data_IF_780365205907
#
_entry.id   IF_780365205907
#
_cell.length_a   1.000
_cell.length_b   1.000
_cell.length_c   1.000
_cell.angle_alpha   90.00
_cell.angle_beta   90.00
_cell.angle_gamma   90.00
#
_symmetry.space_group_name_H-M   'P 1'
#
loop_
_entity.id
_entity.type
_entity.pdbx_description
1 polymer ?
#
# COMPACT_ATOMS: atom_id res chain seq x y z
N UNK A 1 9.66 20.00 1.30
CA UNK A 1 9.07 19.37 0.89
C UNK A 1 10.31 17.95 1.51
N UNK A 2 9.90 17.17 2.40
CA UNK A 2 10.67 15.98 3.13
C UNK A 2 10.23 14.38 2.40
N UNK A 3 10.89 14.61 1.43
CA UNK A 3 11.11 13.45 0.38
C UNK A 3 11.61 11.79 1.82
N UNK A 4 12.43 12.41 2.63
CA UNK A 4 12.68 11.46 3.56
C UNK A 4 11.54 10.55 4.11
N UNK A 5 10.41 11.26 4.69
CA UNK A 5 9.76 10.87 4.96
C UNK A 5 8.65 9.80 4.08
N UNK A 6 9.38 9.38 2.99
CA UNK A 6 8.44 8.40 2.18
C UNK A 6 8.85 7.16 2.74
N UNK A 7 10.05 7.04 2.96
CA UNK A 7 10.62 5.64 3.44
C UNK A 7 9.86 5.23 4.70
N UNK A 8 9.08 6.24 5.83
CA UNK A 8 8.14 5.93 6.69
C UNK A 8 6.98 5.44 6.51
N UNK A 9 6.64 6.25 5.02
CA UNK A 9 4.85 6.04 4.46
C UNK A 9 5.08 4.70 3.43
N UNK A 10 6.47 3.91 3.15
CA UNK A 10 6.61 2.14 2.70
C UNK A 10 6.29 1.52 3.22
N UNK A 11 6.79 1.79 4.77
CA UNK A 11 6.94 1.31 6.10
C UNK A 11 5.06 0.82 6.18
N UNK A 12 4.32 2.12 6.40
CA UNK A 12 3.67 2.20 7.13
C UNK A 12 2.18 1.46 5.98
N UNK A 13 2.33 1.76 4.62
CA UNK A 13 1.62 1.11 3.92
C UNK A 13 1.91 -0.42 3.91
N UNK A 14 2.74 -1.25 4.69
CA UNK A 14 2.95 -2.56 5.10
C UNK A 14 1.97 -2.79 5.86
N UNK A 15 1.43 -2.26 6.95
CA UNK A 15 0.98 -2.59 7.71
C UNK A 15 0.00 -3.56 8.29
N UNK A 16 -0.39 -3.77 9.70
CA UNK A 16 -1.09 -5.23 9.43
C UNK A 16 -2.66 -4.92 9.87
N UNK A 17 -2.72 -4.10 9.92
CA UNK A 17 -4.21 -3.50 10.07
C UNK A 17 -4.45 -2.00 9.69
N UNK A 18 -5.66 -1.82 9.10
CA UNK A 18 -5.96 -0.54 9.00
C UNK A 18 -7.69 -0.31 9.65
N UNK A 19 -7.99 1.03 10.08
CA UNK A 19 -9.05 1.45 10.86
C UNK A 19 -10.38 1.15 9.64
N UNK A 20 -11.31 0.96 9.69
CA UNK A 20 -12.36 0.81 8.57
C UNK A 20 -13.40 1.17 9.49
N UNK A 21 -14.22 2.29 8.95
CA UNK A 21 -15.68 2.98 9.61
C UNK A 21 -16.38 1.34 9.45
N UNK A 22 -16.48 0.60 8.70
CA UNK A 22 -17.36 -0.28 7.93
C UNK A 22 -16.97 -1.81 8.24
N UNK A 23 -15.37 -2.09 9.49
CA UNK A 23 -15.69 -3.34 9.91
C UNK A 23 -14.57 -2.95 10.96
N UNK A 24 -14.32 -3.56 12.39
CA UNK A 24 -13.88 -3.70 13.40
C UNK A 24 -12.70 -3.71 13.12
N UNK A 25 -11.02 -3.47 12.76
CA UNK A 25 -9.74 -3.86 12.53
C UNK A 25 -10.10 -4.38 11.21
N UNK A 26 -9.47 -4.09 9.75
CA UNK A 26 -9.55 -5.30 8.37
C UNK A 26 -8.47 -5.73 8.42
N UNK A 27 -7.68 -6.61 8.51
CA UNK A 27 -6.29 -7.06 7.67
C UNK A 27 -6.27 -8.61 6.96
N UNK A 28 -7.13 -8.44 5.77
CA UNK A 28 -7.44 -9.60 4.34
C UNK A 28 -6.53 -10.93 5.18
N UNK A 29 -5.02 -10.63 5.40
CA UNK A 29 -4.40 -11.55 5.53
C UNK A 29 -4.09 -12.49 6.77
N UNK A 30 -5.04 -12.14 7.80
CA UNK A 30 -4.97 -13.27 8.89
C UNK A 30 -6.08 -14.24 8.33
N UNK A 31 -6.97 -14.18 7.36
CA UNK A 31 -7.47 -15.48 6.59
C UNK A 31 -7.22 -15.77 5.37
N UNK A 32 -6.50 -14.34 4.47
CA UNK A 32 -5.94 -15.05 3.20
C UNK A 32 -5.04 -15.11 2.78
N UNK A 33 -4.19 -16.13 2.09
CA UNK A 33 -2.61 -16.30 1.69
C UNK A 33 -3.05 -15.97 0.02
N UNK A 34 -2.37 -15.04 -0.16
CA UNK A 34 -2.38 -15.03 -1.92
C UNK A 34 -1.43 -16.12 -2.35
N UNK A 35 -2.63 -16.59 -3.50
CA UNK A 35 -1.78 -17.89 -4.15
C UNK A 35 -0.77 -17.48 -5.34
N UNK A 36 -1.09 -15.99 -5.67
CA UNK A 36 -0.25 -16.14 -7.18
C UNK A 36 0.24 -14.18 -6.80
N UNK A 37 1.13 -13.37 -7.33
CA UNK A 37 1.39 -12.19 -7.15
C UNK A 37 0.03 -11.43 -7.60
N UNK A 38 -0.28 -10.34 -6.81
CA UNK A 38 -0.40 -9.45 -6.48
C UNK A 38 0.26 -7.88 -6.61
N UNK A 39 0.11 -7.30 -7.69
CA UNK A 39 0.22 -5.70 -7.47
C UNK A 39 -0.25 -4.87 -7.62
N UNK A 40 -0.89 -3.82 -6.35
CA UNK A 40 -1.51 -2.78 -6.02
C UNK A 40 -0.42 -1.26 -5.88
N UNK A 41 -1.36 -0.70 -7.36
CA UNK A 41 -0.74 0.79 -7.46
C UNK A 41 -2.00 1.37 -6.44
N UNK A 42 -1.04 2.06 -5.51
CA UNK A 42 -1.21 3.09 -4.60
C UNK A 42 -1.78 4.58 -4.90
N UNK A 43 -1.55 4.97 -6.34
CA UNK A 43 -1.77 6.60 -6.62
C UNK A 43 -3.51 5.87 -7.32
N UNK A 44 -3.64 5.04 -8.26
CA UNK A 44 -5.02 4.60 -8.58
C UNK A 44 -5.97 4.13 -7.52
N UNK A 45 -5.21 3.15 -7.02
CA UNK A 45 -6.17 2.40 -6.00
C UNK A 45 -6.14 0.88 -6.68
N UNK A 46 -5.87 0.76 -8.07
CA UNK A 46 -6.07 -0.47 -8.81
C UNK A 46 -5.22 -1.83 -8.72
N UNK A 47 -5.65 -2.95 -8.59
CA UNK A 47 -5.05 -4.14 -8.18
C UNK A 47 -4.56 -5.09 -9.85
N UNK A 48 -3.68 -5.65 -9.63
CA UNK A 48 -3.05 -6.34 -10.91
C UNK A 48 -3.31 -7.88 -10.47
N UNK A 49 -3.47 -9.05 -10.66
CA UNK A 49 -4.80 -9.18 -11.19
C UNK A 49 -6.08 -8.16 -10.35
N UNK A 50 -7.16 -8.46 -11.14
CA UNK A 50 -8.69 -7.78 -10.76
C UNK A 50 -8.72 -9.00 -9.80
N UNK A 51 -9.63 -8.35 -8.27
CA UNK A 51 -9.75 -8.93 -7.35
C UNK A 51 -11.50 -9.25 -7.06
N UNK A 52 -11.96 -8.26 -7.97
CA UNK A 52 -13.29 -7.93 -7.78
C UNK A 52 -14.34 -8.43 -6.55
N UNK A 53 -14.46 -7.71 -5.50
CA UNK A 53 -15.38 -7.28 -4.26
C UNK A 53 -14.75 -8.48 -3.24
N UNK A 54 -13.15 -8.76 -3.32
CA UNK A 54 -12.66 -9.59 -2.63
C UNK A 54 -12.39 -8.90 -1.12
N UNK A 55 -12.13 -8.82 -0.22
CA UNK A 55 -11.78 -8.18 1.26
C UNK A 55 -10.42 -7.69 0.60
N UNK A 56 -9.73 -8.18 0.34
CA UNK A 56 -8.23 -7.40 -0.02
C UNK A 56 -8.38 -6.51 -1.02
N UNK A 57 -8.85 -6.55 -1.98
CA UNK A 57 -9.40 -5.12 -2.87
C UNK A 57 -10.09 -4.03 -1.97
N UNK A 58 -10.89 -4.24 -0.96
CA UNK A 58 -11.11 -3.07 -0.63
C UNK A 58 -10.24 -2.95 0.85
N UNK A 59 -9.42 -3.26 1.24
CA UNK A 59 -8.49 -2.87 2.13
C UNK A 59 -7.27 -2.08 1.47
N UNK A 60 -7.08 -2.27 -0.12
CA UNK A 60 -5.82 -2.17 -0.65
C UNK A 60 -6.75 -0.48 -1.47
N UNK A 61 -7.92 -0.39 -1.42
CA UNK A 61 -8.46 0.78 -2.01
C UNK A 61 -8.47 1.34 -1.21
N UNK A 62 -8.91 1.24 0.70
CA UNK A 62 -8.89 2.15 1.95
C UNK A 62 -7.23 2.32 1.74
N UNK A 63 -5.82 1.35 1.30
CA UNK A 63 -4.65 2.11 1.91
C UNK A 63 -4.44 2.95 0.38
N UNK A 64 -4.89 3.25 -0.08
CA UNK A 64 -4.25 4.27 -1.49
C UNK A 64 -5.11 4.96 -1.09
N UNK A 65 -6.51 5.11 -0.35
CA UNK A 65 -7.00 6.69 0.31
C UNK A 65 -6.15 7.31 1.23
N UNK A 66 -5.61 6.08 2.00
CA UNK A 66 -4.50 6.71 3.10
C UNK A 66 -3.54 7.26 2.59
N UNK A 67 -2.80 6.76 1.78
CA UNK A 67 -1.90 7.26 0.78
C UNK A 67 -1.79 8.25 0.57
N UNK A 68 -2.34 8.63 -0.13
CA UNK A 68 -3.10 10.29 -0.58
C UNK A 68 -3.13 11.48 0.69
N UNK A 69 -4.03 10.71 1.74
CA UNK A 69 -4.28 11.59 3.10
C UNK A 69 -2.56 12.28 3.70
N UNK A 70 -2.17 10.84 3.69
CA UNK A 70 -0.47 11.20 4.49
C UNK A 70 0.47 11.73 3.27
N UNK A 71 0.35 11.53 2.14
CA UNK A 71 1.33 12.72 1.18
C UNK A 71 0.47 13.85 1.62
N UNK A 72 -0.46 14.15 1.57
CA UNK A 72 -1.43 15.53 2.15
C UNK A 72 -0.69 16.06 3.24
N UNK A 73 -0.62 15.36 3.95
CA UNK A 73 -0.03 15.61 5.65
C UNK A 73 1.06 16.30 5.83
N UNK A 74 2.50 15.85 5.16
CA UNK A 74 3.72 15.42 4.93
C UNK A 74 3.90 15.89 4.00
N UNK A 75 3.03 16.95 3.46
CA UNK A 75 3.31 18.42 2.51
C UNK A 75 3.99 17.71 0.98
N UNK A 76 3.52 16.49 0.65
CA UNK A 76 4.50 16.07 -0.76
C UNK A 76 3.29 16.04 -1.54
N UNK A 77 3.44 16.54 -2.41
CA UNK A 77 3.01 16.63 -3.44
C UNK A 77 2.25 15.22 -4.28
N UNK A 78 1.51 15.06 -5.01
CA UNK A 78 1.18 13.62 -5.56
C UNK A 78 1.95 13.75 -6.84
N UNK A 79 1.89 14.47 -7.83
CA UNK A 79 2.62 14.57 -9.18
C UNK A 79 4.37 14.28 -8.61
N UNK A 80 5.14 14.35 -7.79
CA UNK A 80 6.19 14.19 -7.23
C UNK A 80 6.25 12.65 -7.06
N UNK A 81 5.47 12.13 -7.12
CA UNK A 81 5.40 10.30 -7.22
C UNK A 81 5.68 9.95 -8.39
N UNK A 82 6.11 9.27 -8.85
CA UNK A 82 6.10 9.13 -10.33
C UNK A 82 5.45 7.28 -10.17
N UNK A 83 5.72 6.45 -8.70
CA UNK A 83 5.07 5.21 -8.81
C UNK A 83 5.22 4.89 -7.06
N UNK A 84 3.85 4.50 -6.29
CA UNK A 84 4.00 3.54 -5.76
C UNK A 84 3.50 2.60 -5.72
N UNK A 85 3.86 1.44 -5.62
CA UNK A 85 3.12 0.08 -5.37
C UNK A 85 3.45 -1.02 -4.05
N UNK A 86 2.67 -1.09 -4.16
CA UNK A 86 2.76 -2.90 -3.44
C UNK A 86 2.86 -4.19 -3.65
N UNK A 87 3.38 -4.75 -4.04
CA UNK A 87 3.63 -6.03 -4.15
C UNK A 87 3.35 -7.51 -3.61
N UNK A 88 2.77 -7.70 -3.26
CA UNK A 88 2.07 -8.95 -2.54
C UNK A 88 2.32 -10.47 -2.99
N UNK A 89 3.47 -11.20 -2.44
CA UNK A 89 3.12 -12.56 -3.04
C UNK A 89 2.96 -13.54 -2.16
N UNK A 90 3.04 -15.03 -2.00
CA UNK A 90 2.31 -15.67 -1.33
C UNK A 90 3.62 -15.74 0.31
N UNK A 91 5.07 -15.09 -0.12
CA UNK A 91 5.80 -15.11 1.26
C UNK A 91 5.70 -13.79 1.58
N UNK A 92 5.36 -12.93 0.78
CA UNK A 92 5.94 -11.53 1.40
C UNK A 92 5.03 -10.29 0.81
N UNK A 93 5.03 -9.38 1.53
CA UNK A 93 4.62 -7.72 1.04
C UNK A 93 5.84 -6.90 1.06
N UNK A 94 5.82 -5.86 -0.84
CA UNK A 94 7.04 -4.96 -0.36
C UNK A 94 6.24 -3.78 -1.02
N UNK A 95 6.76 -2.69 -0.21
CA UNK A 95 6.10 -1.61 -1.00
C UNK A 95 7.29 -0.81 -1.57
N UNK A 96 7.11 -0.61 -2.66
CA UNK A 96 8.27 0.51 -3.58
C UNK A 96 7.61 1.91 -3.97
N UNK A 97 8.12 2.95 -3.32
CA UNK A 97 7.56 4.25 -3.62
C UNK A 97 8.51 4.93 -4.64
N UNK A 98 8.62 5.65 -5.86
CA UNK A 98 9.68 6.11 -6.57
C UNK A 98 9.23 7.75 -6.96
N UNK A 99 10.03 8.63 -6.19
CA UNK A 99 9.76 10.18 -6.58
C UNK A 99 11.10 10.72 -6.69
N UNK A 100 11.37 11.50 -7.68
CA UNK A 100 12.11 12.46 -8.57
C UNK A 100 13.49 12.07 -8.53
N UNK A 101 13.17 10.44 -8.99
CA UNK A 101 14.40 9.48 -9.54
C UNK A 101 14.65 8.88 -8.13
N UNK A 102 14.11 8.88 -6.83
CA UNK A 102 14.56 8.49 -6.01
C UNK A 102 13.54 7.16 -5.77
N UNK A 103 14.51 5.89 -4.70
CA UNK A 103 13.50 5.05 -4.23
C UNK A 103 13.83 4.85 -2.81
N UNK A 104 12.30 4.41 -2.91
CA UNK A 104 12.06 4.71 -0.79
C UNK A 104 10.94 2.92 -1.08
N UNK A 105 11.78 1.73 -0.01
CA UNK A 105 11.15 0.68 0.21
C UNK A 105 10.92 0.35 1.02
N UNK A 106 10.29 -0.98 1.67
CA UNK A 106 9.92 -1.38 2.62
C UNK A 106 9.53 -3.28 2.28
N UNK A 107 9.94 -3.75 3.05
CA UNK A 107 9.32 -5.26 3.02
C UNK A 107 8.98 -5.97 4.68
N UNK A 108 7.78 -7.14 4.20
CA UNK A 108 7.14 -7.76 5.18
C UNK A 108 6.97 -8.92 4.96
N UNK A 109 7.63 -10.10 5.21
CA UNK A 109 7.46 -11.86 5.25
C UNK A 109 6.34 -11.72 6.13
N UNK A 110 5.30 -12.40 5.61
CA UNK A 110 4.11 -13.14 6.12
C UNK A 110 4.45 -14.07 7.50
N UNK A 111 4.43 -13.79 8.71
CA UNK A 111 4.51 -14.53 9.89
C UNK A 111 3.98 -15.51 9.93
#
# INVERSE_FOLDING_TARGET
MKLIRLRSVANNALRPSMWNPEAFGYYPFEHFRPRRKIIVDLISGTLTPDMEGDDVERYYKLMSKWFHEVLKKEGIPIDVIESATITITPEKRTCVIIAQGRTFSAERVFS
#
